data_IF_303729479808
#
_entry.id   IF_303729479808
#
_cell.length_a   1.000
_cell.length_b   1.000
_cell.length_c   1.000
_cell.angle_alpha   90.00
_cell.angle_beta   90.00
_cell.angle_gamma   90.00
#
_symmetry.space_group_name_H-M   'P 1'
#
loop_
_entity.id
_entity.type
_entity.pdbx_description
1 polymer ?
#
# COMPACT_ATOMS: atom_id res chain seq x y z
N UNK A 1 31.88 25.00 11.47
CA UNK A 1 32.33 23.80 12.57
C UNK A 1 33.91 24.02 12.42
N UNK A 2 33.89 23.43 13.84
CA UNK A 2 35.32 23.44 14.23
C UNK A 2 35.40 22.12 14.84
N UNK A 3 36.52 21.72 15.27
CA UNK A 3 36.94 20.12 15.89
C UNK A 3 37.86 20.95 17.20
N UNK A 4 37.96 22.07 17.67
CA UNK A 4 38.93 22.85 18.95
C UNK A 4 38.35 23.74 19.84
N UNK A 5 37.25 24.59 18.84
CA UNK A 5 36.37 25.80 19.17
C UNK A 5 37.04 27.07 18.95
N UNK A 6 38.38 27.12 18.49
CA UNK A 6 39.43 27.94 17.86
C UNK A 6 39.19 28.41 16.11
N UNK A 7 39.38 27.40 15.86
CA UNK A 7 39.58 27.37 14.03
C UNK A 7 38.03 27.06 13.98
N UNK A 8 37.20 27.92 13.02
CA UNK A 8 35.88 27.85 12.63
C UNK A 8 35.95 28.11 11.15
N UNK A 9 35.60 26.90 10.28
CA UNK A 9 35.18 26.53 8.58
C UNK A 9 33.88 27.03 8.90
N UNK A 10 33.14 27.93 7.32
CA UNK A 10 32.06 28.23 7.53
C UNK A 10 31.35 27.14 6.37
N UNK A 11 30.58 26.40 6.51
CA UNK A 11 29.79 25.72 5.48
C UNK A 11 28.87 26.19 4.42
N UNK A 12 28.45 27.56 4.41
CA UNK A 12 27.83 28.31 3.30
C UNK A 12 26.52 28.71 4.26
N UNK A 13 25.63 29.73 3.31
CA UNK A 13 24.30 29.79 4.15
C UNK A 13 22.96 28.96 4.22
N UNK A 14 22.77 28.67 5.61
CA UNK A 14 21.84 28.31 5.06
C UNK A 14 20.65 28.67 5.76
N UNK A 15 19.71 28.63 5.13
CA UNK A 15 17.94 29.27 5.65
C UNK A 15 16.79 28.55 6.43
N UNK A 16 16.61 28.90 7.19
CA UNK A 16 15.65 28.37 8.01
C UNK A 16 13.98 29.30 8.03
N UNK A 17 13.21 28.68 7.36
CA UNK A 17 11.87 29.72 7.27
C UNK A 17 11.01 28.85 7.73
N UNK A 18 10.42 29.56 8.52
CA UNK A 18 9.13 29.83 9.70
C UNK A 18 8.23 30.53 8.88
N UNK A 19 7.03 29.88 7.77
CA UNK A 19 5.65 30.68 7.51
C UNK A 19 4.54 30.15 8.78
N UNK A 20 3.94 31.20 9.88
CA UNK A 20 3.04 30.67 10.44
C UNK A 20 1.93 31.55 9.86
N UNK A 21 1.01 30.84 8.99
CA UNK A 21 -0.15 31.65 8.84
C UNK A 21 -1.08 31.38 10.54
N UNK A 22 -2.16 32.37 9.92
CA UNK A 22 -3.39 32.86 11.38
C UNK A 22 -4.04 31.12 11.51
N UNK A 23 -4.30 30.50 10.56
CA UNK A 23 -4.94 29.01 10.72
C UNK A 23 -4.06 27.61 11.02
N UNK A 24 -3.78 27.72 12.11
CA UNK A 24 -2.92 26.12 12.32
C UNK A 24 -1.97 25.22 11.68
N UNK A 25 -1.67 25.79 10.32
CA UNK A 25 -0.61 24.81 9.47
C UNK A 25 0.55 26.07 9.35
N UNK A 26 1.67 25.50 10.42
CA UNK A 26 3.01 25.71 10.39
C UNK A 26 3.86 25.03 9.08
N UNK A 27 4.15 26.00 8.10
CA UNK A 27 5.19 25.17 7.13
C UNK A 27 6.48 25.34 7.66
N UNK A 28 6.86 24.62 8.74
CA UNK A 28 8.60 24.54 9.27
C UNK A 28 9.31 23.99 8.22
N UNK A 29 10.55 24.10 7.72
CA UNK A 29 11.25 23.79 7.63
C UNK A 29 12.31 24.06 8.44
N UNK A 30 12.32 22.65 9.40
CA UNK A 30 13.33 23.03 10.77
C UNK A 30 14.83 22.07 10.14
N UNK A 31 15.13 21.18 9.31
CA UNK A 31 16.25 20.94 8.86
C UNK A 31 17.35 21.69 7.78
N UNK A 32 18.45 21.47 8.45
CA UNK A 32 19.44 21.76 7.46
C UNK A 32 20.58 20.80 7.57
N UNK A 33 20.68 20.43 6.11
CA UNK A 33 21.41 19.67 5.35
C UNK A 33 23.01 19.98 4.93
N UNK A 34 23.62 19.50 5.35
CA UNK A 34 25.06 20.01 4.74
C UNK A 34 25.99 18.37 4.11
N UNK A 35 26.92 18.95 3.41
CA UNK A 35 27.86 17.74 3.08
C UNK A 35 28.72 16.95 4.28
N UNK A 36 28.45 15.42 4.43
CA UNK A 36 29.20 14.89 5.05
C UNK A 36 30.15 15.21 5.87
N UNK A 37 30.47 15.49 7.23
CA UNK A 37 32.22 15.51 7.59
C UNK A 37 31.54 15.30 9.18
N UNK A 38 33.11 14.93 9.35
CA UNK A 38 33.46 14.87 11.11
C UNK A 38 33.51 16.55 11.81
N UNK A 39 32.83 16.61 12.85
CA UNK A 39 33.20 17.53 13.37
C UNK A 39 33.21 17.18 14.86
N UNK A 40 33.73 18.28 16.14
CA UNK A 40 33.25 18.49 17.45
C UNK A 40 32.13 19.16 17.53
N UNK A 41 32.31 20.40 16.97
CA UNK A 41 31.50 21.30 17.10
C UNK A 41 30.65 22.15 16.10
N UNK A 42 29.42 22.74 16.22
CA UNK A 42 28.89 23.20 15.54
C UNK A 42 28.52 24.84 15.91
N UNK A 43 28.29 25.87 15.24
CA UNK A 43 27.55 27.21 15.98
C UNK A 43 27.04 27.77 14.50
N UNK A 44 25.78 27.78 14.95
CA UNK A 44 24.63 28.95 14.16
C UNK A 44 24.87 30.32 14.31
N UNK A 45 24.99 30.44 13.42
CA UNK A 45 25.16 32.46 13.37
C UNK A 45 23.90 32.80 12.78
N UNK A 46 23.17 33.62 13.07
CA UNK A 46 22.24 34.52 12.21
C UNK A 46 22.57 35.66 11.27
N UNK A 47 22.46 35.42 10.30
CA UNK A 47 23.16 36.73 9.11
C UNK A 47 22.00 37.93 9.31
N UNK A 48 20.51 37.51 9.31
CA UNK A 48 19.72 38.57 9.03
C UNK A 48 18.58 38.40 9.55
N UNK A 49 17.30 39.06 10.41
CA UNK A 49 16.02 38.71 11.25
C UNK A 49 16.45 39.08 13.18
N UNK A 50 15.82 38.56 13.85
CA UNK A 50 15.53 38.84 14.86
C UNK A 50 15.85 37.09 15.50
N UNK A 51 16.77 36.94 16.42
CA UNK A 51 17.59 35.98 17.00
C UNK A 51 16.50 35.44 17.93
N UNK A 52 16.40 33.56 17.07
CA UNK A 52 15.51 33.00 18.17
C UNK A 52 16.21 31.88 19.26
N UNK A 53 15.42 31.46 20.11
CA UNK A 53 16.26 30.76 20.80
C UNK A 53 15.67 29.36 20.66
N UNK A 54 16.20 28.46 19.97
CA UNK A 54 16.02 27.04 19.88
C UNK A 54 15.70 26.69 21.29
N UNK A 55 14.58 25.41 21.53
CA UNK A 55 14.03 25.14 22.88
C UNK A 55 15.10 23.57 22.99
N UNK A 56 15.07 23.41 21.30
CA UNK A 56 15.81 21.96 21.38
C UNK A 56 16.66 22.01 19.61
N UNK A 57 17.71 21.50 20.24
CA UNK A 57 19.09 21.20 18.59
C UNK A 57 19.05 19.44 18.54
N UNK A 58 18.58 18.74 17.76
CA UNK A 58 18.76 17.21 17.60
C UNK A 58 19.92 17.32 16.65
N UNK A 59 21.01 16.78 16.64
CA UNK A 59 22.00 15.98 15.30
C UNK A 59 21.43 14.73 14.88
N UNK A 60 20.92 14.41 13.36
CA UNK A 60 20.66 13.15 13.35
C UNK A 60 21.64 12.98 12.48
N UNK A 61 22.19 11.54 12.75
CA UNK A 61 23.27 11.33 11.95
C UNK A 61 22.28 9.77 11.29
N UNK A 62 22.25 9.64 10.03
CA UNK A 62 21.94 8.82 9.09
C UNK A 62 23.39 7.72 9.24
N UNK A 63 23.18 6.66 10.02
CA UNK A 63 23.68 5.73 10.08
C UNK A 63 23.85 4.93 8.76
N UNK A 64 24.48 5.22 7.43
CA UNK A 64 24.99 4.13 6.23
C UNK A 64 25.51 2.91 6.82
N UNK A 65 24.74 2.40 7.32
CA UNK A 65 25.22 0.57 7.69
C UNK A 65 23.58 0.12 7.17
N UNK A 66 22.94 0.83 6.66
CA UNK A 66 21.58 -0.23 6.11
C UNK A 66 22.39 -0.20 4.28
N UNK A 67 22.86 -1.32 3.60
CA UNK A 67 22.62 -1.41 2.17
C UNK A 67 21.65 -1.12 1.81
N UNK A 68 21.60 0.26 1.06
CA UNK A 68 20.28 0.48 1.02
C UNK A 68 19.80 -0.89 0.54
N UNK A 69 18.01 -1.31 0.69
CA UNK A 69 17.50 -2.48 0.16
C UNK A 69 17.35 -1.90 -1.65
N UNK A 70 17.52 -3.21 -2.25
CA UNK A 70 17.64 -3.37 -3.69
C UNK A 70 16.72 -2.92 -4.03
N UNK A 71 15.99 -2.16 -4.90
CA UNK A 71 14.74 -2.15 -5.20
C UNK A 71 14.76 -1.29 -6.55
N UNK A 72 13.74 -2.31 -7.05
CA UNK A 72 13.33 -1.68 -8.72
C UNK A 72 12.24 -1.07 -8.91
N UNK A 73 11.89 -0.37 -9.99
CA UNK A 73 10.94 0.37 -10.70
C UNK A 73 10.45 0.04 -11.68
N UNK A 74 9.81 0.88 -11.83
CA UNK A 74 8.35 0.49 -12.90
C UNK A 74 7.68 1.78 -13.12
N UNK A 75 7.65 2.48 -14.51
CA UNK A 75 6.65 3.46 -14.91
C UNK A 75 5.66 3.22 -15.83
N UNK A 76 4.52 3.01 -15.68
CA UNK A 76 3.36 2.88 -16.20
C UNK A 76 3.21 4.45 -16.97
N UNK A 77 2.29 4.03 -18.51
CA UNK A 77 1.45 5.18 -19.27
C UNK A 77 0.27 5.05 -18.45
N UNK A 78 -0.67 6.10 -18.42
CA UNK A 78 -1.71 6.19 -17.95
C UNK A 78 -2.80 5.86 -19.17
N UNK A 79 -3.87 5.17 -19.32
CA UNK A 79 -5.13 4.95 -20.19
C UNK A 79 -6.20 5.40 -19.52
N UNK A 80 -7.23 5.66 -20.12
CA UNK A 80 -8.53 6.53 -19.87
C UNK A 80 -9.11 5.35 -18.40
N UNK A 81 -9.96 5.51 -17.63
CA UNK A 81 -10.40 4.57 -16.37
C UNK A 81 -11.89 4.52 -16.68
N UNK A 82 -13.08 3.61 -16.22
CA UNK A 82 -14.08 2.86 -16.36
C UNK A 82 -14.96 4.19 -15.91
N UNK A 83 -14.80 4.76 -14.81
CA UNK A 83 -14.91 6.17 -13.99
C UNK A 83 -14.27 7.21 -15.00
N UNK A 84 -15.33 8.44 -14.71
CA UNK A 84 -14.45 9.85 -14.94
C UNK A 84 -13.58 10.06 -13.71
N UNK A 85 -12.28 11.10 -14.83
CA UNK A 85 -11.38 11.30 -14.32
C UNK A 85 -10.39 10.50 -13.96
N UNK A 86 -10.48 9.12 -13.84
CA UNK A 86 -9.73 8.04 -12.78
C UNK A 86 -8.82 7.68 -14.50
N UNK A 87 -7.41 7.23 -14.06
CA UNK A 87 -6.17 6.93 -14.74
C UNK A 87 -5.98 5.40 -14.32
N UNK A 88 -5.79 4.49 -15.83
CA UNK A 88 -5.40 3.12 -15.16
C UNK A 88 -4.65 3.00 -15.85
N UNK A 89 -3.57 2.49 -15.29
CA UNK A 89 -2.38 1.77 -15.12
C UNK A 89 -2.38 -0.07 -14.58
N UNK A 90 -2.01 -0.19 -16.38
CA UNK A 90 -1.83 -1.73 -16.32
C UNK A 90 -0.22 -2.48 -15.79
N UNK A 91 -0.60 -2.90 -14.15
CA UNK A 91 0.60 -3.66 -14.28
C UNK A 91 0.59 -5.81 -13.80
N UNK A 92 1.64 -5.85 -14.20
CA UNK A 92 1.98 -7.48 -13.68
C UNK A 92 1.05 -7.78 -12.16
N UNK A 93 0.81 -8.58 -11.73
CA UNK A 93 0.06 -9.42 -10.43
C UNK A 93 1.39 -9.94 -9.92
N UNK A 94 2.35 -10.26 -10.32
CA UNK A 94 3.83 -10.52 -9.86
C UNK A 94 4.50 -9.71 -8.84
N UNK A 95 4.27 -8.15 -9.29
CA UNK A 95 4.86 -6.99 -8.77
C UNK A 95 4.41 -6.77 -7.12
N UNK A 96 5.27 -7.00 -6.21
CA UNK A 96 4.79 -6.30 -5.07
C UNK A 96 5.07 -4.73 -4.35
N UNK A 97 4.23 -4.03 -4.76
CA UNK A 97 4.37 -2.97 -4.92
C UNK A 97 4.45 -2.63 -3.58
N UNK A 98 5.24 -1.68 -2.99
CA UNK A 98 5.85 -1.16 -1.66
C UNK A 98 6.08 0.10 -1.50
N UNK A 99 6.42 0.70 -2.71
CA UNK A 99 5.85 2.43 -2.53
C UNK A 99 5.72 3.28 -3.70
N UNK A 100 4.89 4.29 -4.39
CA UNK A 100 3.80 4.29 -5.48
C UNK A 100 4.41 6.14 -5.65
N UNK A 101 5.02 6.63 -6.34
CA UNK A 101 5.24 8.05 -7.30
C UNK A 101 4.38 8.17 -8.80
N UNK A 102 4.26 9.49 -8.70
CA UNK A 102 4.09 10.09 -9.92
C UNK A 102 5.02 10.89 -10.70
N UNK A 103 5.08 10.56 -11.74
CA UNK A 103 6.05 11.67 -12.69
C UNK A 103 5.31 12.30 -14.14
N UNK A 104 5.34 13.61 -13.44
CA UNK A 104 4.78 14.69 -14.66
C UNK A 104 5.48 14.99 -15.57
N UNK A 105 4.57 14.71 -16.98
CA UNK A 105 5.19 16.18 -18.01
C UNK A 105 5.24 17.00 -17.84
N UNK A 106 4.23 17.63 -16.86
CA UNK A 106 4.16 19.41 -16.89
C UNK A 106 4.73 19.51 -16.11
N UNK A 107 5.06 20.80 -15.91
CA UNK A 107 6.12 22.03 -14.81
C UNK A 107 4.67 22.59 -14.12
N UNK A 108 4.56 23.01 -12.97
CA UNK A 108 3.89 23.76 -11.99
C UNK A 108 2.58 22.60 -11.74
N UNK A 109 2.64 21.75 -11.43
CA UNK A 109 1.76 20.85 -11.40
C UNK A 109 0.92 20.54 -10.06
N UNK A 110 0.19 20.54 -9.87
CA UNK A 110 -0.64 19.75 -8.13
C UNK A 110 -1.51 19.16 -8.27
N UNK A 111 -1.51 18.23 -7.74
CA UNK A 111 -2.20 17.13 -8.09
C UNK A 111 -2.98 16.11 -6.79
N UNK A 112 -3.74 16.54 -5.87
CA UNK A 112 -4.19 15.84 -4.91
C UNK A 112 -5.18 14.34 -5.40
N UNK A 113 -4.58 13.54 -4.95
CA UNK A 113 -5.30 12.38 -5.45
C UNK A 113 -5.23 11.13 -4.83
N UNK A 114 -6.24 9.89 -5.14
CA UNK A 114 -6.00 8.74 -4.59
C UNK A 114 -5.94 7.73 -5.04
N UNK A 115 -5.18 6.90 -5.06
CA UNK A 115 -4.52 5.25 -5.49
C UNK A 115 -5.12 4.18 -4.90
N UNK A 116 -5.80 4.01 -5.78
CA UNK A 116 -6.15 2.30 -5.70
C UNK A 116 -6.59 0.96 -7.14
N UNK A 117 -7.51 0.34 -6.23
CA UNK A 117 -7.67 -0.23 -7.11
C UNK A 117 -9.23 -0.13 -7.57
N UNK A 118 -9.72 -1.17 -8.57
CA UNK A 118 -11.15 -1.60 -9.31
C UNK A 118 -11.82 -2.53 -8.21
N UNK A 119 -12.68 -2.87 -7.66
CA UNK A 119 -13.62 -4.00 -6.99
C UNK A 119 -14.93 -4.36 -7.89
N UNK A 120 -14.94 -5.94 -8.19
CA UNK A 120 -16.41 -5.78 -8.30
C UNK A 120 -17.27 -5.80 -7.26
N UNK A 121 -18.30 -5.35 -7.28
CA UNK A 121 -19.58 -5.96 -6.50
C UNK A 121 -20.37 -6.51 -7.01
N UNK A 122 -20.78 -8.23 -6.29
CA UNK A 122 -22.05 -8.76 -7.13
C UNK A 122 -23.19 -7.72 -7.14
N UNK A 123 -24.07 -8.61 -7.77
CA UNK A 123 -25.35 -7.75 -7.93
C UNK A 123 -25.96 -7.86 -6.64
N UNK A 124 -26.64 -7.12 -6.46
CA UNK A 124 -26.80 -6.94 -4.59
C UNK A 124 -28.95 -7.98 -5.57
N UNK A 125 -29.42 -7.85 -6.46
CA UNK A 125 -31.03 -8.09 -7.11
C UNK A 125 -30.39 -9.21 -8.19
N UNK A 126 -31.11 -10.61 -8.30
CA UNK A 126 -31.01 -11.30 -8.84
C UNK A 126 -31.51 -10.52 -10.43
N UNK A 127 -30.30 -10.77 -11.35
CA UNK A 127 -30.84 -10.35 -13.04
C UNK A 127 -30.32 -8.44 -13.23
N UNK A 128 -29.77 -8.31 -11.95
CA UNK A 128 -28.95 -7.03 -12.12
C UNK A 128 -27.43 -7.11 -12.40
N UNK A 129 -26.31 -6.56 -12.95
CA UNK A 129 -24.88 -6.75 -13.31
C UNK A 129 -24.22 -6.33 -12.06
N UNK A 130 -22.86 -7.12 -11.57
CA UNK A 130 -22.18 -6.28 -10.52
C UNK A 130 -21.92 -4.82 -11.11
N UNK A 131 -21.74 -4.45 -10.00
CA UNK A 131 -21.03 -2.51 -9.94
C UNK A 131 -19.48 -2.57 -10.01
N UNK A 132 -19.06 -1.79 -10.53
CA UNK A 132 -17.40 -1.70 -10.22
C UNK A 132 -17.27 -0.64 -8.85
N UNK A 133 -16.39 -0.76 -7.71
CA UNK A 133 -16.51 0.12 -6.89
C UNK A 133 -15.05 0.21 -7.18
N UNK A 134 -14.40 1.66 -6.58
CA UNK A 134 -13.07 2.49 -6.52
C UNK A 134 -12.34 2.12 -4.71
N UNK A 135 -11.83 1.31 -5.00
CA UNK A 135 -11.20 0.98 -3.52
C UNK A 135 -10.00 1.88 -2.88
N UNK A 136 -9.52 2.61 -2.82
CA UNK A 136 -8.50 3.93 -2.34
C UNK A 136 -7.22 2.20 -1.64
N UNK A 137 -6.27 2.64 -1.97
CA UNK A 137 -5.04 2.30 -0.93
C UNK A 137 -4.26 3.39 -0.43
N UNK A 138 -4.14 4.72 -1.13
CA UNK A 138 -3.16 5.47 -0.66
C UNK A 138 -4.13 6.71 -0.92
N UNK A 139 -3.46 7.96 -0.11
CA UNK A 139 -4.12 9.54 -0.44
C UNK A 139 -2.89 9.79 -0.03
N UNK A 140 -3.10 10.92 -1.09
CA UNK A 140 -1.46 11.99 -1.17
C UNK A 140 -1.77 13.29 -2.42
N UNK A 141 -1.09 14.23 -2.22
CA UNK A 141 -0.85 15.37 -3.01
C UNK A 141 0.34 15.35 -3.56
N UNK A 142 0.33 14.84 -5.00
CA UNK A 142 1.52 14.78 -5.98
C UNK A 142 1.84 16.06 -6.30
N UNK A 143 3.19 16.43 -6.50
CA UNK A 143 3.48 17.88 -7.15
C UNK A 143 5.04 17.90 -8.13
N UNK A 144 4.69 18.63 -9.01
CA UNK A 144 6.48 18.76 -9.84
C UNK A 144 6.35 20.69 -9.83
N UNK A 145 7.07 21.46 -8.99
CA UNK A 145 6.83 23.04 -8.90
C UNK A 145 7.94 23.28 -9.07
N UNK A 146 8.80 24.29 -10.13
CA UNK A 146 9.75 25.04 -10.45
C UNK A 146 9.65 26.23 -9.57
N UNK A 147 10.63 26.84 -9.18
CA UNK A 147 10.72 28.20 -8.50
C UNK A 147 12.21 28.32 -8.49
N UNK A 148 12.17 29.52 -8.43
CA UNK A 148 13.58 30.44 -9.08
C UNK A 148 14.90 29.21 -10.04
N UNK A 149 14.62 28.97 -11.08
CA UNK A 149 14.91 27.20 -11.79
C UNK A 149 15.43 26.23 -10.55
N UNK A 150 14.71 26.04 -9.31
CA UNK A 150 14.85 24.75 -8.65
C UNK A 150 13.54 24.29 -8.78
N UNK A 151 13.90 22.49 -9.33
CA UNK A 151 12.55 21.64 -9.88
C UNK A 151 11.94 21.04 -8.11
N UNK A 152 11.38 21.46 -7.73
CA UNK A 152 10.56 20.13 -6.62
C UNK A 152 9.66 19.39 -6.78
N UNK A 153 9.61 18.46 -6.48
CA UNK A 153 8.67 17.22 -6.55
C UNK A 153 8.07 16.46 -5.32
N UNK A 154 7.46 15.57 -5.36
CA UNK A 154 6.42 14.86 -4.64
C UNK A 154 7.52 13.36 -4.68
N UNK A 155 7.71 13.14 -3.38
CA UNK A 155 8.21 12.10 -3.41
C UNK A 155 7.42 10.73 -3.82
N UNK A 156 8.15 9.26 -3.19
CA UNK A 156 7.97 8.28 -3.08
C UNK A 156 6.86 7.85 -2.08
N UNK A 157 5.43 7.59 -1.73
CA UNK A 157 4.71 7.27 -1.27
C UNK A 157 4.99 5.90 -0.54
N UNK A 158 5.34 5.46 0.45
CA UNK A 158 5.01 4.31 1.04
C UNK A 158 3.69 3.72 1.31
N UNK A 159 3.29 2.52 0.53
CA UNK A 159 2.14 1.58 0.92
C UNK A 159 2.16 0.28 1.92
N UNK A 160 1.19 -0.26 1.75
CA UNK A 160 1.03 -1.67 2.12
C UNK A 160 1.39 -2.42 1.09
N UNK A 161 2.03 -3.71 1.33
CA UNK A 161 2.78 -4.18 0.04
C UNK A 161 1.50 -5.06 -0.78
N UNK A 162 0.99 -4.94 -1.84
CA UNK A 162 -0.13 -4.89 -3.00
C UNK A 162 0.50 -5.51 -3.95
N UNK A 163 -0.34 -6.43 -4.40
CA UNK A 163 -0.58 -6.88 -5.56
C UNK A 163 -1.58 -7.07 -6.55
N UNK A 164 -1.64 -6.17 -8.07
CA UNK A 164 -3.14 -5.64 -8.45
C UNK A 164 -2.72 -5.86 -9.71
N UNK A 165 -2.84 -6.24 -10.36
CA UNK A 165 -3.03 -6.37 -12.32
C UNK A 165 -3.38 -4.71 -12.70
N UNK A 166 -4.29 -3.69 -11.50
CA UNK A 166 -4.51 -2.63 -12.45
C UNK A 166 -4.63 -1.85 -11.21
N UNK A 167 -3.75 -0.68 -11.33
CA UNK A 167 -3.96 0.56 -10.74
C UNK A 167 -4.75 2.06 -11.18
N UNK A 168 -5.35 2.54 -9.99
CA UNK A 168 -6.23 3.35 -10.70
C UNK A 168 -5.79 4.64 -9.88
N UNK A 169 -5.65 5.47 -11.01
CA UNK A 169 -5.09 7.08 -10.03
C UNK A 169 -6.30 7.92 -9.99
N UNK A 170 -7.10 8.76 -9.06
CA UNK A 170 -8.39 9.31 -8.97
C UNK A 170 -7.91 10.44 -8.75
N UNK A 171 -7.89 11.73 -9.32
CA UNK A 171 -7.54 13.28 -8.94
C UNK A 171 -8.72 13.50 -8.46
N UNK A 172 -8.94 14.22 -7.48
CA UNK A 172 -10.04 14.81 -6.14
C UNK A 172 -10.21 16.04 -6.68
N UNK A 173 -9.74 16.73 -7.90
CA UNK A 173 -10.36 17.86 -8.40
C UNK A 173 -10.05 17.42 -10.40
N UNK A 174 -10.78 17.43 -11.08
CA UNK A 174 -11.18 17.40 -12.30
C UNK A 174 -9.63 18.09 -12.87
N UNK A 175 -8.29 17.38 -12.89
CA UNK A 175 -7.26 17.74 -13.84
C UNK A 175 -6.67 16.98 -15.02
N UNK A 176 -6.43 17.74 -16.01
CA UNK A 176 -6.30 17.31 -17.43
C UNK A 176 -5.05 16.91 -17.00
N UNK A 177 -4.08 16.45 -15.87
CA UNK A 177 -2.68 15.91 -15.82
C UNK A 177 -2.78 14.64 -16.27
N UNK A 178 -1.97 14.12 -16.97
CA UNK A 178 -1.86 12.55 -17.22
C UNK A 178 -0.46 12.41 -16.71
N UNK A 179 -0.22 11.67 -15.27
CA UNK A 179 1.29 11.80 -15.10
C UNK A 179 0.97 10.01 -15.26
N UNK A 180 3.07 9.84 -15.72
CA UNK A 180 2.71 8.32 -15.06
C UNK A 180 3.08 7.49 -14.06
N UNK A 181 2.90 6.25 -13.62
CA UNK A 181 2.42 5.68 -12.11
C UNK A 181 4.14 4.83 -12.41
N UNK A 182 4.82 5.60 -11.18
CA UNK A 182 5.89 4.61 -10.71
C UNK A 182 5.91 3.68 -9.58
N UNK A 183 5.75 2.78 -9.77
CA UNK A 183 5.73 1.23 -9.02
C UNK A 183 6.97 1.18 -8.41
N UNK A 184 7.40 0.83 -7.13
CA UNK A 184 8.76 0.72 -6.72
C UNK A 184 8.35 -0.31 -5.44
N UNK A 185 9.27 -1.34 -5.72
CA UNK A 185 9.28 -2.88 -4.86
C UNK A 185 10.81 -3.32 -4.29
N UNK A 186 10.95 -4.18 -3.52
CA UNK A 186 12.02 -5.48 -3.34
C UNK A 186 12.40 -6.45 -3.73
N UNK A 187 12.72 -6.21 -4.87
CA UNK A 187 12.98 -7.84 -5.71
C UNK A 187 12.71 -9.25 -4.82
N UNK A 188 12.54 -10.48 -5.08
CA UNK A 188 12.51 -11.41 -4.49
C UNK A 188 13.80 -12.21 -4.98
N UNK A 189 14.97 -12.93 -4.36
CA UNK A 189 15.24 -13.87 -4.53
C UNK A 189 14.93 -15.15 -4.23
N UNK A 190 14.97 -16.27 -5.39
CA UNK A 190 14.92 -17.76 -5.03
C UNK A 190 16.06 -18.60 -5.18
N UNK A 191 16.06 -18.94 -4.35
CA UNK A 191 17.02 -20.77 -4.46
C UNK A 191 16.14 -21.26 -4.54
N UNK A 192 16.53 -23.01 -5.36
CA UNK A 192 16.19 -23.84 -5.71
C UNK A 192 17.32 -24.94 -6.01
N UNK A 193 17.18 -26.19 -5.25
CA UNK A 193 17.94 -27.27 -5.74
C UNK A 193 17.42 -27.94 -6.70
N UNK A 194 18.58 -27.69 -8.18
CA UNK A 194 17.76 -28.20 -9.39
C UNK A 194 18.33 -29.80 -9.51
N UNK A 195 17.39 -30.29 -8.85
CA UNK A 195 16.91 -31.89 -8.82
C UNK A 195 16.26 -32.54 -10.09
N UNK A 196 16.79 -33.48 -10.82
CA UNK A 196 15.89 -34.04 -12.03
C UNK A 196 16.38 -33.27 -13.29
N UNK A 197 15.60 -33.56 -14.44
CA UNK A 197 15.91 -33.18 -15.33
C UNK A 197 15.37 -31.63 -16.17
N UNK A 198 16.14 -31.23 -16.46
CA UNK A 198 15.45 -29.36 -16.84
C UNK A 198 14.42 -29.76 -18.27
N UNK A 199 13.90 -28.49 -18.61
CA UNK A 199 13.77 -27.61 -17.97
C UNK A 199 13.14 -27.14 -16.41
N UNK A 200 13.30 -26.68 -15.53
CA UNK A 200 12.51 -25.98 -14.43
C UNK A 200 11.83 -25.11 -14.34
N UNK A 201 10.46 -24.70 -13.60
CA UNK A 201 9.40 -24.13 -13.82
C UNK A 201 8.78 -23.08 -12.80
N UNK A 202 9.00 -21.90 -12.93
CA UNK A 202 8.76 -21.51 -11.77
C UNK A 202 6.91 -20.53 -12.37
N UNK A 203 6.23 -21.15 -11.16
CA UNK A 203 4.58 -20.46 -11.32
C UNK A 203 4.55 -19.77 -10.64
N UNK A 204 3.75 -18.46 -10.86
CA UNK A 204 3.44 -17.11 -9.52
C UNK A 204 1.74 -16.87 -10.19
N UNK A 205 1.26 -16.24 -9.08
CA UNK A 205 0.10 -15.75 -9.36
C UNK A 205 -1.05 -15.96 -9.16
N UNK A 206 -0.74 -17.16 -8.12
CA UNK A 206 -1.77 -17.47 -8.32
C UNK A 206 -2.88 -17.81 -6.54
N UNK A 207 -3.39 -16.91 -6.12
CA UNK A 207 -4.49 -16.39 -4.71
C UNK A 207 -3.90 -17.05 -4.02
N UNK A 208 -4.27 -18.41 -3.83
CA UNK A 208 -4.95 -19.64 -2.95
C UNK A 208 -3.11 -20.45 -3.68
N UNK A 209 -2.01 -20.24 -3.55
CA UNK A 209 -0.80 -20.98 -3.27
C UNK A 209 -0.48 -21.35 -2.13
N UNK A 210 -0.45 -22.11 -1.74
CA UNK A 210 0.20 -22.78 -0.47
C UNK A 210 1.68 -22.64 -0.30
N UNK A 211 1.73 -22.28 0.92
CA UNK A 211 3.55 -21.91 0.94
C UNK A 211 4.26 -22.55 0.92
N UNK A 212 4.82 -23.24 -0.75
CA UNK A 212 6.04 -23.55 -0.62
C UNK A 212 7.64 -23.04 -0.01
N UNK A 213 7.64 -22.11 0.27
CA UNK A 213 8.98 -21.79 0.78
C UNK A 213 9.96 -22.85 1.96
N UNK A 214 11.12 -22.86 1.84
CA UNK A 214 11.59 -23.42 2.66
C UNK A 214 12.83 -22.17 3.27
N UNK A 215 13.32 -22.56 4.51
CA UNK A 215 14.16 -22.60 4.98
C UNK A 215 15.88 -22.49 3.94
N UNK A 216 16.50 -21.44 3.92
CA UNK A 216 17.60 -21.55 2.94
C UNK A 216 18.58 -22.38 3.75
N UNK A 217 18.52 -22.79 4.50
CA UNK A 217 19.15 -24.22 5.96
C UNK A 217 18.93 -25.41 5.20
N UNK A 218 17.45 -25.47 4.89
CA UNK A 218 17.10 -26.65 4.27
C UNK A 218 17.22 -27.00 2.79
N UNK A 219 17.53 -25.88 2.07
CA UNK A 219 17.91 -26.10 0.77
C UNK A 219 19.18 -25.73 0.46
N UNK A 220 20.13 -25.18 1.02
CA UNK A 220 21.25 -24.95 1.17
C UNK A 220 22.09 -24.93 2.03
N UNK A 221 22.16 -26.16 2.70
CA UNK A 221 22.77 -26.66 4.54
C UNK A 221 24.31 -25.99 4.41
N UNK A 222 24.45 -25.47 5.83
CA UNK A 222 26.36 -25.09 5.60
C UNK A 222 26.42 -23.69 4.58
N UNK A 223 25.82 -23.56 3.59
CA UNK A 223 26.53 -22.36 2.70
C UNK A 223 26.61 -20.70 3.61
N UNK A 224 27.90 -20.14 3.48
CA UNK A 224 27.79 -18.97 3.82
C UNK A 224 27.45 -17.68 2.63
N UNK A 225 27.14 -16.44 3.09
CA UNK A 225 26.31 -15.22 2.28
C UNK A 225 27.04 -15.16 1.45
N UNK A 226 28.32 -15.28 1.32
CA UNK A 226 29.28 -15.19 0.15
C UNK A 226 29.09 -16.35 -0.82
N UNK A 227 28.92 -17.62 -0.64
CA UNK A 227 29.22 -18.75 -1.37
C UNK A 227 28.06 -18.29 -2.11
N UNK A 228 26.73 -18.11 -1.49
CA UNK A 228 25.66 -18.12 -2.31
C UNK A 228 25.43 -16.70 -2.88
N UNK A 229 26.26 -16.21 -3.06
CA UNK A 229 26.30 -14.76 -4.65
C UNK A 229 27.29 -15.59 -5.59
N UNK A 230 27.59 -16.52 -5.07
CA UNK A 230 28.79 -17.26 -6.61
C UNK A 230 27.98 -18.47 -6.94
N UNK A 231 26.64 -18.93 -6.51
CA UNK A 231 25.56 -19.75 -7.07
C UNK A 231 25.75 -19.71 -8.56
N UNK A 232 25.44 -20.39 -9.32
CA UNK A 232 25.38 -20.19 -10.82
C UNK A 232 23.90 -19.99 -10.67
N UNK A 233 23.58 -18.67 -11.50
CA UNK A 233 22.46 -18.01 -11.59
C UNK A 233 21.35 -18.39 -12.77
N UNK A 234 20.16 -19.11 -12.50
CA UNK A 234 19.22 -19.60 -13.85
C UNK A 234 18.92 -18.48 -14.12
N UNK A 235 18.97 -18.65 -15.38
CA UNK A 235 18.38 -17.12 -16.30
C UNK A 235 16.69 -18.03 -16.46
N UNK A 236 15.86 -16.93 -16.40
CA UNK A 236 14.47 -17.17 -16.80
C UNK A 236 13.88 -17.33 -18.50
N UNK A 237 13.70 -18.33 -19.61
CA UNK A 237 12.94 -18.18 -20.43
C UNK A 237 11.97 -17.36 -20.61
N UNK A 238 11.13 -17.79 -21.73
CA UNK A 238 9.97 -16.35 -22.11
C UNK A 238 9.17 -16.86 -21.25
N UNK A 239 8.54 -15.57 -20.76
CA UNK A 239 7.24 -15.99 -19.79
C UNK A 239 5.77 -16.82 -20.29
N UNK A 240 5.16 -17.41 -20.09
CA UNK A 240 4.32 -18.24 -20.34
C UNK A 240 3.15 -18.31 -19.42
N UNK A 241 1.97 -17.67 -19.85
CA UNK A 241 0.69 -17.76 -19.11
C UNK A 241 0.09 -18.95 -19.64
N UNK A 242 -0.19 -19.10 -17.70
CA UNK A 242 -0.51 -20.43 -17.55
C UNK A 242 -1.92 -20.62 -16.88
N UNK A 243 -3.00 -20.54 -18.33
CA UNK A 243 -4.22 -20.08 -18.29
C UNK A 243 -4.96 -20.97 -17.00
N UNK A 244 -4.91 -21.20 -15.91
CA UNK A 244 -5.98 -21.89 -15.68
C UNK A 244 -7.04 -21.69 -15.92
N UNK A 245 -8.26 -22.27 -16.03
CA UNK A 245 -9.33 -22.80 -16.49
C UNK A 245 -10.27 -21.82 -15.18
N UNK A 246 -11.08 -20.35 -15.02
CA UNK A 246 -11.31 -19.94 -14.31
C UNK A 246 -12.47 -20.52 -13.21
N UNK A 247 -12.75 -21.23 -13.84
CA UNK A 247 -13.67 -22.52 -12.55
C UNK A 247 -13.58 -22.84 -11.47
N UNK A 248 -11.96 -22.45 -10.79
CA UNK A 248 -11.37 -23.06 -9.56
C UNK A 248 -11.82 -21.68 -8.87
N UNK A 249 -11.14 -20.34 -8.85
CA UNK A 249 -11.21 -19.06 -7.92
C UNK A 249 -12.47 -18.40 -8.13
N UNK A 250 -13.31 -18.26 -8.98
CA UNK A 250 -14.62 -17.54 -9.18
C UNK A 250 -15.55 -18.56 -8.43
N UNK A 251 -15.39 -19.69 -8.55
CA UNK A 251 -16.17 -20.90 -8.06
C UNK A 251 -16.13 -20.63 -6.29
N UNK A 252 -14.97 -21.01 -6.17
CA UNK A 252 -14.02 -21.18 -4.50
C UNK A 252 -14.86 -19.70 -3.99
N UNK A 253 -14.82 -18.23 -4.32
CA UNK A 253 -15.06 -17.05 -4.09
C UNK A 253 -16.76 -16.85 -4.12
N UNK A 254 -17.59 -17.28 -5.34
CA UNK A 254 -18.75 -17.64 -5.14
C UNK A 254 -19.72 -18.62 -4.41
N UNK A 255 -18.57 -19.72 -3.87
CA UNK A 255 -19.03 -20.43 -2.79
C UNK A 255 -18.65 -20.04 -1.69
N UNK A 256 -18.19 -19.51 -1.20
CA UNK A 256 -17.92 -18.51 0.39
C UNK A 256 -18.96 -17.70 0.78
N UNK A 257 -19.46 -16.70 -0.63
CA UNK A 257 -20.05 -16.27 -0.71
C UNK A 257 -21.83 -16.98 -0.40
N UNK A 258 -21.90 -17.74 -1.10
CA UNK A 258 -23.05 -18.67 -0.97
C UNK A 258 -23.46 -19.00 0.57
N UNK A 259 -22.51 -19.27 0.77
CA UNK A 259 -22.45 -20.56 2.40
C UNK A 259 -22.58 -19.10 3.12
N UNK A 260 -22.45 -17.63 3.11
CA UNK A 260 -22.78 -17.30 4.25
C UNK A 260 -23.65 -16.39 4.14
N UNK A 261 -24.11 -16.57 2.52
CA UNK A 261 -26.05 -16.23 2.23
C UNK A 261 -27.00 -17.48 3.22
N UNK A 262 -26.46 -17.97 2.91
CA UNK A 262 -27.55 -19.24 3.72
C UNK A 262 -27.25 -19.52 4.93
N UNK A 263 -25.81 -19.38 5.67
CA UNK A 263 -26.21 -19.38 7.24
C UNK A 263 -26.46 -17.75 7.64
N UNK A 264 -27.14 -16.35 7.14
CA UNK A 264 -27.76 -15.68 7.05
C UNK A 264 -29.21 -15.66 6.91
N UNK A 265 -29.83 -16.74 6.32
CA UNK A 265 -30.99 -17.10 5.74
C UNK A 265 -31.21 -17.96 7.06
N UNK A 266 -30.55 -18.90 7.47
CA UNK A 266 -30.54 -19.20 8.80
C UNK A 266 -31.24 -19.38 9.88
N UNK A 267 -29.99 -18.09 9.97
CA UNK A 267 -29.81 -17.62 11.49
C UNK A 267 -31.49 -16.71 11.46
N UNK A 268 -31.99 -16.00 10.05
CA UNK A 268 -32.95 -15.53 10.27
C UNK A 268 -34.43 -16.49 10.77
N UNK A 269 -34.37 -17.26 10.09
CA UNK A 269 -35.74 -18.69 10.35
C UNK A 269 -35.50 -18.76 11.37
N UNK A 270 -34.09 -18.71 12.38
CA UNK A 270 -34.18 -19.48 13.80
C UNK A 270 -35.23 -18.28 14.24
N UNK A 271 -34.22 -17.18 14.35
CA UNK A 271 -35.21 -15.89 14.95
C UNK A 271 -36.70 -15.80 14.90
N UNK A 272 -36.90 -16.44 13.58
CA UNK A 272 -38.64 -16.22 13.38
C UNK A 272 -38.89 -17.46 13.93
N UNK A 273 -38.86 -18.63 14.24
CA UNK A 273 -39.41 -19.81 14.76
C UNK A 273 -39.00 -19.54 16.34
N UNK A 274 -38.11 -18.91 16.98
CA UNK A 274 -38.23 -18.30 18.15
C UNK A 274 -39.26 -17.62 18.14
N UNK A 275 -39.62 -16.55 18.02
CA UNK A 275 -40.71 -15.90 17.73
C UNK A 275 -42.02 -16.50 17.85
N UNK A 276 -42.14 -17.34 17.15
CA UNK A 276 -43.57 -18.08 17.14
C UNK A 276 -43.56 -19.37 18.34
N UNK A 277 -42.54 -19.68 18.68
CA UNK A 277 -42.55 -20.28 20.18
C UNK A 277 -43.03 -19.65 21.32
N UNK A 278 -42.41 -18.46 21.08
CA UNK A 278 -43.16 -17.54 22.76
C UNK A 278 -44.53 -17.61 22.36
N UNK A 279 -45.04 -17.13 21.23
CA UNK A 279 -46.38 -17.06 21.09
C UNK A 279 -47.15 -17.83 21.01
N UNK A 280 -46.67 -19.07 20.40
CA UNK A 280 -46.92 -20.62 20.84
C UNK A 280 -47.45 -20.80 22.98
N UNK A 281 -46.47 -20.36 22.91
CA UNK A 281 -45.74 -20.40 24.50
C UNK A 281 -47.51 -19.47 25.64
N UNK A 282 -47.06 -18.65 25.36
CA UNK A 282 -48.22 -17.50 25.48
C UNK A 282 -49.76 -17.86 25.18
N UNK A 283 -50.33 -18.15 24.54
CA UNK A 283 -51.14 -19.12 24.21
C UNK A 283 -51.68 -19.84 24.92
N UNK A 284 -50.27 -20.50 24.83
CA UNK A 284 -50.94 -22.40 25.62
C UNK A 284 -51.04 -21.82 27.54
N UNK A 285 -50.21 -21.04 27.79
CA UNK A 285 -50.66 -20.62 28.96
C UNK A 285 -51.42 -20.03 29.34
N UNK A 286 -52.42 -19.01 28.38
CA UNK A 286 -53.52 -18.22 28.34
C UNK A 286 -54.73 -19.69 28.43
N UNK A 287 -54.53 -20.43 27.86
CA UNK A 287 -55.72 -21.81 27.84
C UNK A 287 -55.68 -22.41 28.53
N UNK A 288 -54.48 -22.56 29.46
CA UNK A 288 -54.41 -23.48 30.65
C UNK A 288 -55.12 -22.81 32.03
N UNK A 289 -54.84 -21.42 32.11
CA UNK A 289 -55.23 -20.46 32.67
C UNK A 289 -56.74 -20.35 33.43
N UNK A 290 -57.25 -20.28 31.96
CA UNK A 290 -58.92 -20.05 31.44
C UNK A 290 -59.34 -21.76 32.31
N UNK A 291 -58.63 -22.72 32.07
CA UNK A 291 -59.20 -24.23 32.50
C UNK A 291 -59.11 -24.23 33.80
N UNK A 292 -58.00 -23.71 34.79
CA UNK A 292 -57.68 -23.47 35.99
C UNK A 292 -58.73 -22.18 36.70
N UNK A 293 -59.19 -21.22 36.20
CA UNK A 293 -60.43 -20.52 36.61
C UNK A 293 -61.94 -21.12 36.53
N UNK A 294 -62.26 -22.48 35.98
CA UNK A 294 -63.34 -23.02 35.74
C UNK A 294 -63.65 -23.57 36.69
N UNK A 295 -62.78 -23.86 37.77
CA UNK A 295 -62.51 -24.72 38.72
C UNK A 295 -62.35 -24.58 40.12
N UNK A 296 -63.18 -23.43 40.72
CA UNK A 296 -63.05 -23.13 41.88
C UNK A 296 -64.32 -22.77 42.71
N UNK A 297 -65.18 -23.75 43.72
CA UNK A 297 -66.23 -23.92 43.44
C UNK A 297 -67.15 -22.33 44.33
#
# INVERSE_FOLDING_TARGET
MSDDLKQWEALGPASLNWLRNSETQTLANDKIEFAPRAFRYARLSWKEGKPLLFARVNAELLSQTEVAAQTEQLLLQPSPGKLEHDLVYAAAIAIPVEKIGLQFSEQNVVLPALLGRYQELPPRQLGQSGSLSFQPLASATFYQITQSGQQRSSGELPIATEHTAQWVLRPQAGSASRPALRLVWSPASVIFLANGNAPYTLAFGRAHAEAAARDLAQVAPNFQSAELLNLEQAKAGALQTLRASPAGAEAAEAAAMAKAAQLRLAALWSVLLLGVAVLGFFAWRLVKQMKEGEGAP
#
